data_IF_087695345601
#
_entry.id   IF_087695345601
#
_cell.length_a   1.000
_cell.length_b   1.000
_cell.length_c   1.000
_cell.angle_alpha   90.00
_cell.angle_beta   90.00
_cell.angle_gamma   90.00
#
_symmetry.space_group_name_H-M   'P 1'
#
loop_
_entity.id
_entity.type
_entity.pdbx_description
1 polymer ?
#
# COMPACT_ATOMS: atom_id res chain seq x y z
N UNK A 1 -25.13 20.55 -68.67
CA UNK A 1 -23.45 20.69 -68.18
C UNK A 1 -23.61 21.16 -66.87
N UNK A 2 -25.19 21.74 -66.14
CA UNK A 2 -25.22 22.12 -64.64
C UNK A 2 -25.63 20.88 -64.04
N UNK A 3 -26.10 20.17 -64.54
CA UNK A 3 -26.78 18.55 -64.09
C UNK A 3 -25.78 17.14 -63.79
N UNK A 4 -24.63 17.20 -64.31
CA UNK A 4 -23.55 16.06 -64.60
C UNK A 4 -22.60 16.85 -63.37
N UNK A 5 -22.48 18.13 -63.12
CA UNK A 5 -21.88 18.33 -62.38
C UNK A 5 -22.23 18.11 -60.44
N UNK A 6 -23.44 18.24 -60.37
CA UNK A 6 -24.24 17.68 -59.11
C UNK A 6 -24.38 16.39 -58.73
N UNK A 7 -24.00 15.51 -59.95
CA UNK A 7 -23.83 14.08 -59.76
C UNK A 7 -22.63 13.63 -59.19
N UNK A 8 -21.57 14.55 -59.40
CA UNK A 8 -20.41 14.33 -59.44
C UNK A 8 -19.89 14.90 -57.92
N UNK A 9 -20.46 16.14 -57.69
CA UNK A 9 -20.31 16.26 -55.83
C UNK A 9 -21.29 15.11 -54.79
N UNK A 10 -22.32 14.37 -54.93
CA UNK A 10 -23.14 13.60 -54.38
C UNK A 10 -22.12 12.19 -54.59
N UNK A 11 -21.59 11.77 -55.39
CA UNK A 11 -20.58 10.41 -55.21
C UNK A 11 -19.31 10.75 -53.81
N UNK A 12 -18.92 12.05 -53.99
CA UNK A 12 -17.99 12.56 -52.77
C UNK A 12 -18.62 12.08 -51.43
N UNK A 13 -19.63 12.00 -50.81
CA UNK A 13 -20.47 12.14 -49.64
C UNK A 13 -20.85 10.74 -49.56
N UNK A 14 -20.34 9.82 -50.47
CA UNK A 14 -20.49 8.15 -50.12
C UNK A 14 -19.53 7.49 -50.20
N UNK A 15 -18.18 8.44 -49.42
CA UNK A 15 -17.23 7.61 -49.45
C UNK A 15 -16.90 7.53 -47.94
N UNK A 16 -16.46 6.66 -47.11
CA UNK A 16 -16.42 6.95 -45.49
C UNK A 16 -15.53 7.89 -45.61
N UNK A 17 -15.35 8.86 -44.82
CA UNK A 17 -13.98 9.83 -44.49
C UNK A 17 -13.38 9.54 -43.33
N UNK A 18 -13.44 8.23 -42.79
CA UNK A 18 -12.57 7.83 -41.93
C UNK A 18 -11.25 6.88 -41.89
N UNK A 19 -10.36 7.76 -42.32
CA UNK A 19 -9.50 7.07 -42.56
C UNK A 19 -8.03 8.23 -42.17
N UNK A 20 -8.40 8.59 -40.62
CA UNK A 20 -7.80 9.48 -40.02
C UNK A 20 -6.77 8.16 -39.33
N UNK A 21 -5.42 8.07 -40.03
CA UNK A 21 -4.43 7.29 -39.68
C UNK A 21 -4.43 7.73 -38.11
N UNK A 22 -3.73 6.70 -37.03
CA UNK A 22 -3.34 7.06 -35.47
C UNK A 22 -3.42 8.54 -35.49
N UNK A 23 -3.68 9.11 -34.21
CA UNK A 23 -2.98 10.23 -33.45
C UNK A 23 -3.73 9.69 -32.11
N UNK A 24 -3.11 9.65 -31.32
CA UNK A 24 -3.38 9.25 -30.12
C UNK A 24 -4.54 10.44 -29.29
N UNK A 25 -5.31 10.40 -28.31
CA UNK A 25 -6.01 10.92 -27.67
C UNK A 25 -6.88 11.93 -28.20
N UNK A 26 -8.11 10.97 -28.00
CA UNK A 26 -9.59 11.71 -27.32
C UNK A 26 -10.80 10.57 -27.13
N UNK A 27 -11.50 10.76 -26.02
CA UNK A 27 -12.52 10.29 -25.80
C UNK A 27 -13.23 8.80 -25.54
N UNK A 28 -12.95 8.11 -24.45
CA UNK A 28 -14.13 8.23 -23.18
C UNK A 28 -15.30 7.74 -24.10
N UNK A 29 -15.62 6.49 -24.02
CA UNK A 29 -16.73 5.54 -24.72
C UNK A 29 -16.46 4.29 -23.58
N UNK A 30 -16.53 4.72 -22.59
CA UNK A 30 -17.40 3.28 -21.52
C UNK A 30 -17.48 3.81 -20.53
N UNK A 31 -18.80 4.44 -19.86
CA UNK A 31 -19.21 4.99 -18.93
C UNK A 31 -19.97 3.59 -18.43
N UNK A 32 -19.27 2.93 -18.23
CA UNK A 32 -20.18 1.19 -16.86
C UNK A 32 -19.24 0.43 -17.19
N UNK A 33 -18.57 0.09 -16.11
CA UNK A 33 -17.78 -0.87 -15.87
C UNK A 33 -16.52 -1.72 -16.13
N UNK A 34 -15.57 -0.72 -16.85
CA UNK A 34 -13.90 -1.17 -17.07
C UNK A 34 -13.06 0.06 -17.26
N UNK A 35 -12.76 0.08 -16.11
CA UNK A 35 -11.19 0.69 -16.23
C UNK A 35 -10.67 0.92 -17.95
N UNK A 36 -10.78 2.52 -18.51
CA UNK A 36 -10.13 2.92 -19.40
C UNK A 36 -8.68 2.43 -19.52
N UNK A 37 -8.38 1.82 -20.44
CA UNK A 37 -6.83 1.72 -21.00
C UNK A 37 -5.72 2.42 -20.26
N UNK A 38 -4.95 1.75 -19.17
CA UNK A 38 -3.58 2.43 -18.27
C UNK A 38 -2.82 2.94 -19.16
N UNK A 39 -3.40 4.06 -19.85
CA UNK A 39 -2.27 4.75 -19.87
C UNK A 39 -1.77 5.75 -18.30
N UNK A 40 -0.61 5.20 -18.53
CA UNK A 40 0.05 5.73 -17.16
C UNK A 40 0.46 7.33 -16.65
N UNK A 41 -0.84 7.76 -16.49
CA UNK A 41 -1.25 9.05 -15.99
C UNK A 41 -1.17 9.18 -14.54
N UNK A 42 -0.92 10.52 -13.93
CA UNK A 42 -1.26 11.00 -12.47
C UNK A 42 -3.15 10.76 -12.56
N UNK A 43 -3.75 10.74 -13.23
CA UNK A 43 -5.31 10.77 -12.87
C UNK A 43 -5.50 9.46 -12.37
N UNK A 44 -4.90 8.48 -13.29
CA UNK A 44 -5.28 6.50 -13.52
C UNK A 44 -4.73 6.32 -11.48
N UNK A 45 -3.54 6.69 -11.21
CA UNK A 45 -3.36 6.89 -10.04
C UNK A 45 -3.97 7.00 -8.99
N UNK A 46 -4.38 8.16 -8.62
CA UNK A 46 -5.65 9.08 -8.13
C UNK A 46 -6.33 8.36 -8.21
N UNK A 47 -7.15 7.71 -9.60
CA UNK A 47 -8.26 7.33 -9.06
C UNK A 47 -8.04 5.69 -8.69
N UNK A 48 -6.96 5.03 -8.89
CA UNK A 48 -6.84 3.89 -8.13
C UNK A 48 -6.80 3.94 -6.78
N UNK A 49 -6.12 4.70 -6.11
CA UNK A 49 -6.01 5.35 -4.49
C UNK A 49 -7.42 5.59 -4.30
N UNK A 50 -8.21 6.58 -5.19
CA UNK A 50 -9.48 6.39 -4.06
C UNK A 50 -10.28 5.38 -4.48
N UNK A 51 -9.93 4.44 -5.29
CA UNK A 51 -10.53 2.89 -5.22
C UNK A 51 -10.22 2.03 -4.27
N UNK A 52 -8.82 2.14 -3.88
CA UNK A 52 -8.15 1.67 -2.62
C UNK A 52 -8.36 2.08 -1.74
N UNK A 53 -8.69 2.95 -1.23
CA UNK A 53 -9.07 3.79 0.11
C UNK A 53 -10.54 3.49 0.12
N UNK A 54 -11.37 3.80 -0.88
CA UNK A 54 -13.13 3.58 -0.54
C UNK A 54 -13.41 1.65 -0.37
N UNK A 55 -12.15 0.68 -0.73
CA UNK A 55 -12.40 -0.71 -0.77
C UNK A 55 -11.97 -0.62 0.83
N UNK A 56 -10.54 -0.45 1.31
CA UNK A 56 -9.80 -0.90 2.78
C UNK A 56 -11.24 -0.25 3.47
N UNK A 57 -12.10 1.21 3.33
CA UNK A 57 -13.11 1.71 4.23
C UNK A 57 -14.33 0.88 4.34
N UNK A 58 -14.95 -0.37 3.05
CA UNK A 58 -15.90 -0.84 3.33
C UNK A 58 -15.36 -2.30 3.83
N UNK A 59 -14.12 -2.62 4.05
CA UNK A 59 -13.43 -3.79 4.33
C UNK A 59 -13.53 -3.47 6.15
N UNK A 60 -13.18 -2.70 6.22
CA UNK A 60 -12.81 -1.84 7.72
C UNK A 60 -14.14 -2.08 8.23
N UNK A 61 -15.56 -1.31 7.85
CA UNK A 61 -16.97 -1.11 8.22
C UNK A 61 -17.45 -2.42 8.71
N UNK A 62 -17.36 -3.27 7.26
CA UNK A 62 -17.29 -5.08 7.27
C UNK A 62 -17.41 -5.69 8.61
N UNK A 63 -15.91 -5.79 9.26
CA UNK A 63 -15.15 -6.56 9.49
C UNK A 63 -14.87 -5.71 10.80
N UNK A 64 -15.35 -4.94 11.57
CA UNK A 64 -15.19 -3.99 12.34
C UNK A 64 -16.37 -2.63 12.58
N UNK A 65 -17.34 -3.06 12.62
CA UNK A 65 -18.58 -2.62 12.53
C UNK A 65 -18.42 -1.46 13.60
N UNK A 66 -17.53 -1.99 14.99
CA UNK A 66 -17.44 -0.86 15.87
C UNK A 66 -16.14 0.27 15.49
N UNK A 67 -16.14 0.49 14.87
CA UNK A 67 -15.49 1.84 14.57
C UNK A 67 -16.50 3.01 13.50
N UNK A 68 -17.02 4.34 14.41
CA UNK A 68 -18.28 4.82 13.81
C UNK A 68 -17.41 6.24 13.78
N UNK A 69 -16.11 6.39 14.32
CA UNK A 69 -16.10 7.45 13.72
C UNK A 69 -14.53 7.75 13.63
N UNK A 70 -13.69 7.52 12.49
CA UNK A 70 -12.00 7.41 11.92
C UNK A 70 -11.94 8.56 10.55
N UNK A 71 -10.42 8.56 10.48
CA UNK A 71 -10.12 9.32 9.09
C UNK A 71 -9.37 7.82 8.42
N UNK A 72 -9.64 7.88 7.49
CA UNK A 72 -8.57 6.72 6.75
C UNK A 72 -7.64 7.19 5.12
N UNK A 73 -6.59 7.23 5.23
CA UNK A 73 -5.67 7.24 4.29
C UNK A 73 -4.56 6.60 3.82
N UNK A 74 -4.04 6.75 2.75
CA UNK A 74 -3.27 5.61 2.35
C UNK A 74 -1.84 6.00 2.15
N UNK A 75 -0.58 5.24 2.20
CA UNK A 75 0.67 5.56 2.49
C UNK A 75 1.08 5.77 1.11
N UNK A 76 0.70 4.46 -0.03
CA UNK A 76 1.55 4.16 -0.56
C UNK A 76 1.49 4.71 -2.03
N UNK A 77 0.64 5.34 -2.60
CA UNK A 77 0.45 5.79 -4.11
C UNK A 77 0.39 6.95 -3.96
N UNK A 78 1.18 8.16 -2.47
CA UNK A 78 1.27 9.41 -3.46
C UNK A 78 2.66 9.69 -3.43
N UNK A 79 2.94 9.92 -5.04
CA UNK A 79 3.72 10.30 -5.60
C UNK A 79 5.02 8.77 -6.54
N UNK A 80 4.24 7.94 -6.57
CA UNK A 80 4.58 6.41 -7.30
C UNK A 80 3.93 6.37 -8.25
N UNK A 81 4.52 5.93 -9.23
CA UNK A 81 4.07 5.48 -10.48
C UNK A 81 3.58 4.19 -10.90
N UNK A 82 2.07 3.95 -11.34
CA UNK A 82 1.74 2.25 -11.28
C UNK A 82 2.82 1.40 -11.36
N UNK A 83 3.48 1.37 -12.71
CA UNK A 83 4.48 -0.02 -12.35
C UNK A 83 4.82 -0.26 -10.97
N UNK A 84 5.28 0.68 -9.88
CA UNK A 84 6.08 0.68 -8.89
C UNK A 84 5.22 0.08 -7.83
N UNK A 85 3.85 0.60 -7.67
CA UNK A 85 2.85 0.02 -7.03
C UNK A 85 2.25 -1.89 -7.84
N UNK A 86 2.32 -2.13 -8.90
CA UNK A 86 1.98 -3.53 -9.52
C UNK A 86 3.32 -4.38 -9.06
N UNK A 87 3.79 -3.55 -8.45
CA UNK A 87 5.25 -4.62 -8.11
C UNK A 87 5.38 -4.34 -6.56
N UNK A 88 4.45 -3.39 -6.11
CA UNK A 88 4.44 -3.55 -4.38
C UNK A 88 3.76 -4.72 -3.81
N UNK A 89 4.28 -5.42 -2.49
CA UNK A 89 3.86 -6.74 -1.88
C UNK A 89 2.22 -6.42 -0.53
N UNK A 90 2.58 -4.93 -1.02
CA UNK A 90 1.85 -4.36 0.59
C UNK A 90 0.97 -3.30 0.61
N UNK A 91 0.30 -2.70 0.37
CA UNK A 91 -0.53 -1.39 0.90
C UNK A 91 -1.03 -1.16 2.42
N UNK A 92 -0.43 0.14 2.34
CA UNK A 92 -1.28 0.08 3.67
C UNK A 92 -2.11 1.42 3.59
N UNK A 93 -2.49 1.95 4.85
CA UNK A 93 -3.56 2.28 5.18
C UNK A 93 -3.59 3.38 6.72
N UNK A 94 -3.28 4.12 7.13
CA UNK A 94 -3.41 4.64 8.35
C UNK A 94 -4.57 5.41 8.79
N UNK A 95 -5.13 4.34 9.60
CA UNK A 95 -6.43 4.72 10.51
C UNK A 95 -6.42 5.69 11.60
N UNK A 96 -7.46 6.57 11.88
CA UNK A 96 -7.38 7.32 13.01
C UNK A 96 -8.23 7.69 13.62
N UNK A 97 -8.75 6.69 14.48
CA UNK A 97 -10.08 7.52 15.33
C UNK A 97 -10.21 8.93 15.79
N UNK A 98 -11.24 9.16 15.56
CA UNK A 98 -11.33 11.00 16.64
C UNK A 98 -12.87 11.20 17.24
N UNK A 99 -12.83 11.94 17.96
CA UNK A 99 -14.44 12.41 18.66
C UNK A 99 -14.36 14.04 18.38
N UNK A 100 -15.58 14.17 18.86
CA UNK A 100 -15.67 15.73 18.88
C UNK A 100 -16.11 16.58 20.34
N UNK A 101 -15.11 17.88 20.89
CA UNK A 101 -14.63 18.59 21.87
C UNK A 101 -14.97 19.39 21.35
N UNK A 102 -16.17 20.20 22.30
CA UNK A 102 -16.60 21.48 21.14
C UNK A 102 -16.21 21.90 19.55
N UNK A 103 -17.30 21.21 18.91
CA UNK A 103 -17.08 21.55 17.62
C UNK A 103 -15.23 20.89 16.99
N UNK A 104 -14.65 20.36 17.79
CA UNK A 104 -12.99 20.00 17.10
C UNK A 104 -12.83 18.77 17.25
N UNK A 105 -12.37 18.12 16.42
CA UNK A 105 -11.78 16.84 15.97
C UNK A 105 -10.54 16.40 16.82
N UNK A 106 -11.36 15.98 17.97
CA UNK A 106 -10.34 15.10 18.95
C UNK A 106 -9.48 13.47 18.76
N UNK A 107 -8.44 13.83 18.07
CA UNK A 107 -7.72 12.39 17.91
C UNK A 107 -7.40 11.51 18.62
N UNK A 108 -8.36 10.26 18.48
CA UNK A 108 -8.19 9.33 19.10
C UNK A 108 -6.96 7.92 18.63
N UNK A 109 -7.40 6.52 18.84
CA UNK A 109 -6.55 5.55 18.30
C UNK A 109 -5.95 5.60 17.17
N UNK A 110 -5.06 4.81 16.88
CA UNK A 110 -4.07 4.93 15.72
C UNK A 110 -4.07 3.49 15.53
N UNK A 111 -4.32 2.91 14.05
CA UNK A 111 -4.42 1.94 13.61
C UNK A 111 -3.55 1.56 12.32
N UNK A 112 -3.40 0.47 11.86
CA UNK A 112 -2.66 0.80 10.40
C UNK A 112 -3.45 -0.56 10.02
N UNK A 113 -4.10 -0.53 8.67
CA UNK A 113 -4.35 -1.83 7.62
C UNK A 113 -3.67 -2.09 6.76
N UNK A 114 -3.12 -3.07 6.53
CA UNK A 114 -2.34 -4.13 5.34
C UNK A 114 -2.97 -4.71 4.70
N UNK A 115 -3.02 -4.37 3.33
CA UNK A 115 -3.65 -5.39 2.39
C UNK A 115 -2.06 -6.26 1.68
N UNK A 116 -1.84 -7.38 2.57
CA UNK A 116 -0.95 -7.75 1.63
C UNK A 116 -1.24 -8.25 0.36
N UNK A 117 -0.69 -8.15 -0.54
CA UNK A 117 -1.22 -8.60 -2.35
C UNK A 117 -0.18 -9.38 -2.83
N UNK A 118 -1.06 -10.17 -3.62
CA UNK A 118 -0.65 -11.13 -4.47
C UNK A 118 -0.25 -10.81 -5.85
N UNK A 119 0.39 -12.01 -6.51
CA UNK A 119 0.91 -11.40 -8.20
C UNK A 119 -0.36 -11.01 -9.01
N UNK A 120 -0.45 -10.19 -9.18
CA UNK A 120 -1.51 -9.70 -10.18
C UNK A 120 -2.29 -8.93 -9.52
N UNK A 121 -2.32 -8.27 -8.29
CA UNK A 121 -3.27 -7.39 -7.86
C UNK A 121 -3.61 -6.40 -8.48
N UNK A 122 -2.97 -5.79 -9.23
CA UNK A 122 -2.92 -4.53 -10.74
C UNK A 122 -3.01 -5.18 -12.18
N UNK A 123 -4.44 -5.06 -12.60
CA UNK A 123 -4.37 -6.06 -13.84
C UNK A 123 -4.56 -4.76 -14.81
N UNK A 124 -5.14 -4.90 -16.20
CA UNK A 124 -5.35 -3.87 -17.08
C UNK A 124 -7.41 -3.31 -16.71
N UNK A 125 -7.60 -4.12 -15.98
CA UNK A 125 -9.17 -3.74 -14.98
C UNK A 125 -8.85 -3.41 -13.95
N UNK A 126 -7.14 -2.38 -13.60
CA UNK A 126 -7.27 -2.31 -11.99
C UNK A 126 -6.96 -3.03 -11.00
N UNK A 127 -7.79 -2.63 -9.77
CA UNK A 127 -7.11 -3.22 -8.39
C UNK A 127 -8.24 -4.45 -8.45
N UNK A 128 -7.53 -5.86 -8.34
CA UNK A 128 -8.41 -6.97 -7.54
C UNK A 128 -8.35 -7.43 -6.70
N UNK A 129 -9.09 -6.77 -5.61
CA UNK A 129 -9.15 -7.09 -4.02
C UNK A 129 -9.16 -8.35 -3.76
N UNK A 130 -9.48 -9.26 -4.41
CA UNK A 130 -9.67 -10.86 -4.08
C UNK A 130 -8.14 -11.48 -4.11
N UNK A 131 -7.31 -10.67 -4.39
CA UNK A 131 -6.03 -11.07 -4.56
C UNK A 131 -5.52 -10.27 -2.87
N UNK A 132 -6.25 -9.20 -2.24
CA UNK A 132 -5.56 -8.53 -1.20
C UNK A 132 -6.02 -9.11 0.36
N UNK A 133 -4.98 -9.35 0.99
CA UNK A 133 -5.51 -10.11 2.67
C UNK A 133 -5.36 -9.03 3.64
N UNK A 134 -6.45 -8.84 4.15
CA UNK A 134 -6.27 -7.71 5.01
C UNK A 134 -5.80 -8.17 6.50
N UNK A 135 -4.85 -7.13 7.07
CA UNK A 135 -4.61 -7.43 7.97
C UNK A 135 -4.72 -5.91 9.24
N UNK A 136 -5.65 -5.99 10.08
CA UNK A 136 -5.85 -4.67 10.93
C UNK A 136 -4.84 -4.75 12.58
N UNK A 137 -3.70 -3.74 12.36
CA UNK A 137 -2.77 -3.72 13.41
C UNK A 137 -3.22 -2.54 14.35
N UNK A 138 -2.86 -2.30 15.43
CA UNK A 138 -2.65 -1.89 16.10
C UNK A 138 -1.47 -1.48 17.02
N UNK A 139 -1.03 -0.72 17.79
CA UNK A 139 -0.12 -0.14 18.22
C UNK A 139 0.53 -1.25 19.14
N UNK A 140 0.02 -2.10 19.92
CA UNK A 140 0.44 -3.31 20.64
C UNK A 140 0.89 -4.18 19.93
N UNK A 141 -0.41 -4.62 18.45
CA UNK A 141 0.28 -5.66 17.86
C UNK A 141 1.75 -5.01 16.80
N UNK A 142 1.80 -4.21 16.38
CA UNK A 142 2.99 -3.45 15.93
C UNK A 142 4.17 -3.33 16.59
N UNK A 143 3.60 -3.06 18.04
CA UNK A 143 5.33 -3.50 18.92
C UNK A 143 5.64 -4.97 18.98
N UNK A 144 4.59 -5.56 19.17
CA UNK A 144 5.10 -7.22 18.93
C UNK A 144 5.44 -7.71 18.06
N UNK A 145 5.26 -7.24 16.98
CA UNK A 145 5.90 -7.53 15.58
C UNK A 145 7.40 -6.82 15.61
N UNK A 146 7.53 -5.71 15.52
CA UNK A 146 8.69 -4.99 15.76
C UNK A 146 9.73 -5.77 16.31
N UNK A 147 9.19 -6.06 18.13
CA UNK A 147 10.11 -6.84 18.64
C UNK A 147 10.47 -8.43 18.35
N UNK A 148 9.36 -8.87 17.70
CA UNK A 148 10.05 -10.45 17.06
C UNK A 148 11.04 -10.18 15.97
N UNK A 149 10.96 -9.22 15.02
CA UNK A 149 11.84 -8.62 14.31
C UNK A 149 13.23 -8.29 14.76
N UNK A 150 13.05 -7.05 15.85
CA UNK A 150 14.16 -6.86 16.33
C UNK A 150 15.35 -8.25 16.53
N UNK A 151 14.71 -9.14 17.47
CA UNK A 151 15.02 -9.92 17.86
C UNK A 151 16.33 -10.91 16.92
N UNK A 152 15.47 -11.18 15.62
CA UNK A 152 15.95 -12.05 14.17
C UNK A 152 17.04 -10.71 14.00
N UNK A 153 16.61 -9.60 13.49
CA UNK A 153 17.67 -8.72 13.07
C UNK A 153 19.03 -8.28 13.48
N UNK A 154 19.16 -8.48 15.14
CA UNK A 154 20.16 -7.76 16.10
C UNK A 154 20.76 -9.07 16.73
N UNK A 155 19.65 -9.99 17.12
CA UNK A 155 20.34 -11.82 18.11
C UNK A 155 20.69 -10.72 19.49
N UNK A 156 19.51 -9.77 19.78
CA UNK A 156 19.25 -9.05 21.65
C UNK A 156 17.84 -9.95 21.78
N UNK A 157 18.06 -10.88 22.95
CA UNK A 157 16.83 -11.51 23.35
C UNK A 157 16.00 -10.63 24.51
N UNK A 158 16.27 -10.12 25.07
CA UNK A 158 15.68 -9.02 25.86
C UNK A 158 14.59 -8.11 25.54
N UNK A 159 13.82 -8.20 25.80
CA UNK A 159 12.02 -7.95 25.08
C UNK A 159 12.35 -6.93 25.74
N UNK A 160 12.16 -6.78 27.41
CA UNK A 160 12.38 -5.22 27.83
C UNK A 160 12.87 -4.02 27.00
N UNK A 161 13.95 -4.30 26.98
CA UNK A 161 15.01 -3.55 26.25
C UNK A 161 14.81 -3.51 24.79
N UNK A 162 14.18 -4.20 24.18
CA UNK A 162 14.05 -4.05 22.95
C UNK A 162 12.22 -3.04 22.86
N UNK A 163 11.32 -3.87 24.00
CA UNK A 163 10.28 -2.70 24.00
C UNK A 163 10.59 -1.11 24.18
N UNK A 164 11.57 -1.18 25.26
CA UNK A 164 11.88 0.04 25.69
C UNK A 164 12.58 0.96 24.40
N UNK A 165 13.40 0.21 24.00
CA UNK A 165 14.18 1.22 22.71
C UNK A 165 12.74 1.18 21.49
N UNK A 166 12.23 0.53 21.34
CA UNK A 166 11.53 1.00 20.48
C UNK A 166 10.61 1.76 20.62
N UNK A 167 10.12 1.87 21.92
CA UNK A 167 8.92 2.97 22.72
C UNK A 167 9.71 4.68 21.98
N UNK A 168 10.67 4.36 22.78
CA UNK A 168 11.57 5.59 23.15
C UNK A 168 13.00 6.27 22.65
N UNK A 169 13.09 5.35 21.41
CA UNK A 169 14.23 5.63 20.52
C UNK A 169 13.67 6.05 19.24
N UNK A 170 14.55 5.81 18.67
CA UNK A 170 14.02 5.82 16.99
C UNK A 170 14.78 5.05 16.07
N UNK A 171 13.56 4.32 15.85
CA UNK A 171 13.81 3.26 14.65
C UNK A 171 14.73 3.54 13.36
N UNK A 172 16.14 3.41 13.04
CA UNK A 172 16.87 3.66 11.51
C UNK A 172 16.87 2.07 10.89
N UNK A 173 17.82 2.27 9.87
CA UNK A 173 17.88 1.75 8.74
C UNK A 173 18.95 0.49 9.55
N UNK A 174 20.11 0.83 10.13
CA UNK A 174 20.44 -0.25 10.58
C UNK A 174 20.55 -0.74 12.05
N UNK A 175 19.10 -0.29 12.83
CA UNK A 175 18.80 -0.45 14.17
C UNK A 175 18.32 0.32 14.81
N UNK A 176 17.72 0.05 15.71
CA UNK A 176 17.48 1.14 16.89
C UNK A 176 18.18 2.00 17.80
N UNK A 177 18.40 3.14 17.27
CA UNK A 177 19.00 3.90 18.61
C UNK A 177 18.13 4.50 19.68
N UNK A 178 18.56 4.38 20.63
CA UNK A 178 18.28 4.05 21.95
C UNK A 178 18.58 5.37 22.96
N UNK A 179 17.77 5.28 23.72
CA UNK A 179 17.77 6.87 24.83
C UNK A 179 19.41 6.33 25.92
N UNK A 180 20.60 7.15 26.15
CA UNK A 180 21.54 7.28 26.66
C UNK A 180 22.17 5.62 26.55
N UNK A 181 22.55 5.51 25.45
CA UNK A 181 23.60 4.57 24.75
C UNK A 181 22.78 2.72 24.54
N UNK A 182 21.53 3.03 25.19
CA UNK A 182 21.12 1.76 24.44
C UNK A 182 20.52 1.42 23.17
N UNK A 183 21.46 1.63 22.27
CA UNK A 183 21.60 1.48 21.09
C UNK A 183 20.86 -0.13 20.55
N UNK A 184 20.63 -0.86 19.85
CA UNK A 184 20.48 -1.73 19.23
C UNK A 184 21.06 -2.08 17.74
N UNK A 185 21.91 -2.71 17.38
CA UNK A 185 22.61 -2.83 15.77
C UNK A 185 22.10 -3.93 15.28
N UNK A 186 21.26 -3.30 13.93
CA UNK A 186 21.26 -4.88 12.99
C UNK A 186 21.92 -5.73 12.46
N UNK A 187 22.29 -6.87 12.50
CA UNK A 187 23.02 -7.44 11.48
C UNK A 187 23.42 -7.25 10.40
N UNK A 188 24.81 -6.82 9.79
CA UNK A 188 25.03 -6.56 8.03
C UNK A 188 25.04 -7.57 7.57
N UNK A 189 23.93 -8.17 6.57
CA UNK A 189 24.14 -9.48 6.61
C UNK A 189 23.88 -8.89 4.93
N UNK A 190 24.26 -10.06 4.07
CA UNK A 190 24.80 -10.19 2.50
C UNK A 190 23.13 -10.37 2.04
N UNK A 191 23.30 -10.09 0.39
CA UNK A 191 22.01 -10.47 -0.18
C UNK A 191 21.30 -11.15 -0.36
N UNK A 192 22.13 -12.71 -0.29
CA UNK A 192 22.12 -13.94 -0.06
C UNK A 192 21.60 -14.84 0.83
N UNK A 193 21.74 -13.57 2.17
CA UNK A 193 21.26 -14.26 3.09
C UNK A 193 20.15 -13.71 3.96
N UNK A 194 20.05 -14.76 4.82
CA UNK A 194 18.28 -14.71 5.70
C UNK A 194 18.38 -15.25 7.06
N UNK A 195 17.50 -14.52 7.68
CA UNK A 195 17.17 -14.76 9.00
C UNK A 195 16.17 -14.70 8.82
N UNK A 196 15.47 -15.57 9.84
CA UNK A 196 14.16 -16.22 9.67
C UNK A 196 13.96 -16.56 10.90
N UNK A 197 12.30 -16.17 12.09
CA UNK A 197 11.62 -16.43 12.76
C UNK A 197 10.54 -16.90 12.75
N UNK A 198 9.87 -17.51 13.04
CA UNK A 198 8.21 -18.11 13.35
C UNK A 198 7.36 -16.68 14.36
N UNK A 199 6.43 -16.10 13.42
CA UNK A 199 5.78 -15.09 14.40
C UNK A 199 4.61 -15.88 15.18
N UNK A 200 3.91 -16.20 14.21
CA UNK A 200 2.33 -16.73 14.51
C UNK A 200 2.47 -17.79 13.91
N UNK A 201 0.80 -18.87 13.79
CA UNK A 201 0.51 -20.00 12.91
C UNK A 201 0.50 -19.77 11.78
N UNK A 202 0.48 -17.85 11.22
CA UNK A 202 -0.08 -17.82 9.76
C UNK A 202 1.51 -17.19 9.00
N UNK A 203 2.17 -16.32 9.53
CA UNK A 203 3.24 -15.54 9.23
C UNK A 203 5.10 -16.49 9.84
N UNK A 204 5.60 -16.27 9.20
CA UNK A 204 7.38 -15.91 9.62
C UNK A 204 7.81 -14.45 8.93
N UNK A 205 8.63 -14.05 10.08
CA UNK A 205 9.31 -12.85 9.68
C UNK A 205 10.75 -13.32 8.89
N UNK A 206 11.24 -12.35 8.24
CA UNK A 206 12.17 -12.86 7.37
C UNK A 206 13.51 -11.28 7.76
N UNK A 207 14.10 -11.13 8.01
CA UNK A 207 15.27 -10.35 7.92
C UNK A 207 16.17 -10.60 6.29
N UNK A 208 16.00 -10.14 5.59
CA UNK A 208 16.82 -9.62 4.33
C UNK A 208 16.84 -8.08 3.91
N UNK A 209 18.02 -7.48 3.61
CA UNK A 209 18.79 -6.65 2.86
C UNK A 209 17.66 -5.56 2.62
N UNK A 210 17.72 -5.11 4.33
CA UNK A 210 16.59 -3.40 4.37
C UNK A 210 15.45 -3.95 4.11
N UNK A 211 14.20 -4.80 4.31
CA UNK A 211 13.45 -4.99 4.41
C UNK A 211 12.82 -5.64 5.53
N UNK A 212 11.56 -6.00 6.25
CA UNK A 212 10.73 -6.03 6.81
C UNK A 212 10.11 -7.80 6.28
N UNK A 213 10.40 -8.28 5.78
CA UNK A 213 9.93 -9.70 5.16
C UNK A 213 8.82 -10.98 6.26
N UNK A 214 7.78 -11.09 5.45
CA UNK A 214 6.67 -11.55 6.07
C UNK A 214 6.24 -12.58 5.23
N UNK A 215 6.60 -14.03 5.16
CA UNK A 215 5.99 -14.92 4.86
C UNK A 215 4.65 -15.28 5.59
N UNK A 216 3.37 -15.28 4.61
CA UNK A 216 2.51 -15.99 4.87
C UNK A 216 2.40 -17.47 4.55
N UNK A 217 2.55 -18.14 5.95
CA UNK A 217 2.24 -20.17 5.20
C UNK A 217 1.68 -20.59 4.23
N UNK A 218 0.23 -19.55 4.56
CA UNK A 218 -1.01 -20.43 3.85
C UNK A 218 -0.39 -20.00 1.85
N UNK A 219 -0.10 -18.95 1.90
CA UNK A 219 -0.29 -18.45 0.51
C UNK A 219 1.01 -18.91 0.07
N UNK A 220 1.77 -19.42 0.60
CA UNK A 220 3.48 -19.03 -0.09
C UNK A 220 4.02 -17.60 -0.43
N UNK A 221 3.32 -16.81 0.10
CA UNK A 221 3.40 -15.00 -0.75
C UNK A 221 4.61 -14.98 0.21
N UNK A 222 5.80 -13.95 -0.22
CA UNK A 222 6.51 -13.13 0.77
C UNK A 222 6.34 -11.74 0.75
N UNK A 223 5.74 -11.30 1.31
CA UNK A 223 5.89 -10.02 1.35
C UNK A 223 6.66 -9.18 2.11
N UNK A 224 6.95 -7.99 1.24
CA UNK A 224 8.22 -6.96 2.02
C UNK A 224 8.28 -5.67 2.25
N UNK A 225 8.15 -4.94 3.56
CA UNK A 225 7.99 -3.83 3.73
C UNK A 225 9.20 -3.02 3.98
N UNK A 226 8.96 -2.32 2.98
CA UNK A 226 10.40 -1.20 2.32
C UNK A 226 10.70 -0.99 4.10
N UNK A 227 12.09 -0.11 4.53
CA UNK A 227 12.53 0.26 5.61
C UNK A 227 11.90 1.63 5.62
N UNK A 228 11.60 2.61 4.84
CA UNK A 228 11.12 3.83 4.73
C UNK A 228 9.87 3.42 5.02
N UNK A 229 9.01 2.89 4.57
CA UNK A 229 7.54 2.40 5.04
C UNK A 229 7.73 1.85 6.65
N UNK A 230 8.67 0.86 7.03
CA UNK A 230 8.57 0.63 8.09
C UNK A 230 8.51 1.63 8.86
N UNK A 231 9.21 2.70 9.08
CA UNK A 231 10.08 3.75 9.71
C UNK A 231 8.94 4.74 9.64
N UNK A 232 8.14 4.92 8.84
CA UNK A 232 6.73 5.91 8.34
C UNK A 232 5.31 4.71 9.66
N UNK A 233 5.20 4.15 9.18
CA UNK A 233 4.12 2.89 10.57
C UNK A 233 4.92 3.22 11.61
N UNK A 234 6.08 3.00 12.18
CA UNK A 234 6.72 3.12 13.78
C UNK A 234 6.20 4.71 13.80
N UNK A 235 6.58 5.54 13.29
CA UNK A 235 6.73 6.85 13.63
C UNK A 235 5.17 7.19 13.69
N UNK A 236 4.51 6.84 12.80
CA UNK A 236 2.83 7.26 12.96
C UNK A 236 2.40 6.55 14.35
N UNK A 237 2.68 5.10 14.99
CA UNK A 237 2.27 4.93 16.06
C UNK A 237 2.58 5.64 17.33
N UNK A 238 4.14 5.93 17.66
CA UNK A 238 5.12 6.61 18.41
C UNK A 238 5.46 7.79 18.66
N UNK A 239 5.42 8.19 17.30
CA UNK A 239 5.61 9.84 17.53
C UNK A 239 4.46 10.22 17.52
N UNK A 240 4.05 11.76 17.78
CA UNK A 240 2.85 12.47 17.71
C UNK A 240 2.81 13.33 16.67
#
# INVERSE_FOLDING_TARGET
MKKTLILLIAIIHLVPQNLKAQDNTAAVAAVAGGLVAIGAGIAAVEQMKEQAELNATEWLLTNHPEYTRFSLKTLDFDGKKLKDLSSTSVITFKIREFDFNNDKPELGKKLVLFGFTSIGWINEYGIDFDKIRWFLIDSNEWLNMMTTYTKVASGENNEEIIREALKIGKVLNTGIKGKKGKDIDFYKIEGDMYLVTDYNPEMKFIYNERSLGIYLKESMDLIQIGRGDLIKIHEFFFEE
#
